data_IF_694002612970
#
_entry.id   IF_694002612970
#
_cell.length_a   1.000
_cell.length_b   1.000
_cell.length_c   1.000
_cell.angle_alpha   90.00
_cell.angle_beta   90.00
_cell.angle_gamma   90.00
#
_symmetry.space_group_name_H-M   'P 1'
#
loop_
_entity.id
_entity.type
_entity.pdbx_description
1 polymer ?
#
# COMPACT_ATOMS: atom_id res chain seq x y z
N UNK A 1 30.39 41.97 2.76
CA UNK A 1 29.00 42.79 2.53
C UNK A 1 27.60 42.95 3.31
N UNK A 2 27.72 42.14 4.12
CA UNK A 2 26.14 41.74 5.01
C UNK A 2 26.79 41.91 6.58
N UNK A 3 27.91 42.52 7.47
CA UNK A 3 28.42 42.04 8.47
C UNK A 3 27.00 41.85 8.91
N UNK A 4 26.34 40.53 9.63
CA UNK A 4 25.22 40.67 10.35
C UNK A 4 24.99 39.30 11.07
N UNK A 5 26.38 38.82 12.06
CA UNK A 5 26.41 37.46 12.29
C UNK A 5 25.27 37.86 13.97
N UNK A 6 24.69 38.89 14.08
CA UNK A 6 23.48 38.92 14.67
C UNK A 6 22.32 38.17 14.60
N UNK A 7 21.84 38.01 13.35
CA UNK A 7 21.18 37.44 12.38
C UNK A 7 21.16 35.94 12.84
N UNK A 8 22.78 35.11 12.83
CA UNK A 8 22.47 33.91 13.10
C UNK A 8 21.99 33.20 14.67
N UNK A 9 22.47 33.81 15.34
CA UNK A 9 22.35 34.24 16.87
C UNK A 9 20.92 34.21 16.92
N UNK A 10 19.75 35.70 16.79
CA UNK A 10 18.68 35.63 16.88
C UNK A 10 17.48 35.04 16.50
N UNK A 11 17.95 34.45 15.34
CA UNK A 11 16.85 34.10 13.74
C UNK A 11 17.38 32.56 13.46
N UNK A 12 18.58 32.18 13.21
CA UNK A 12 18.85 31.00 12.57
C UNK A 12 19.13 30.15 13.34
N UNK A 13 19.45 30.32 14.77
CA UNK A 13 19.59 29.24 15.40
C UNK A 13 18.44 28.60 16.21
N UNK A 14 17.85 29.32 16.73
CA UNK A 14 16.52 29.39 17.17
C UNK A 14 15.68 28.19 15.90
N UNK A 15 16.21 29.01 14.84
CA UNK A 15 15.26 28.15 13.40
C UNK A 15 15.79 26.71 13.15
N UNK A 16 16.91 26.66 13.29
CA UNK A 16 17.39 25.20 12.99
C UNK A 16 16.98 24.52 14.41
N UNK A 17 16.97 24.56 15.59
CA UNK A 17 16.29 23.44 16.41
C UNK A 17 15.01 23.85 16.75
N UNK A 18 14.00 24.40 16.22
CA UNK A 18 12.75 24.31 15.61
C UNK A 18 12.66 22.91 14.28
N UNK A 19 13.15 23.34 13.50
CA UNK A 19 13.06 22.60 12.71
C UNK A 19 13.82 20.76 13.21
N UNK A 20 15.12 20.60 13.75
CA UNK A 20 14.88 19.77 14.44
C UNK A 20 13.91 18.71 15.59
N UNK A 21 13.35 19.68 16.15
CA UNK A 21 12.16 19.31 16.92
C UNK A 21 10.91 18.52 16.10
N UNK A 22 10.89 19.58 14.93
CA UNK A 22 9.43 19.57 14.09
C UNK A 22 10.24 18.10 13.43
N UNK A 23 11.24 17.73 13.02
CA UNK A 23 11.94 15.90 12.23
C UNK A 23 11.10 15.17 13.53
N UNK A 24 12.01 15.34 14.39
CA UNK A 24 11.62 14.53 16.19
C UNK A 24 10.51 13.55 16.15
N UNK A 25 9.45 15.39 16.11
CA UNK A 25 8.08 15.07 16.07
C UNK A 25 7.35 14.32 14.81
N UNK A 26 7.43 14.71 13.60
CA UNK A 26 7.29 14.17 12.19
C UNK A 26 7.65 12.37 12.09
N UNK A 27 9.07 12.16 12.72
CA UNK A 27 9.46 10.92 12.54
C UNK A 27 8.78 10.12 13.51
N UNK A 28 8.34 10.40 14.93
CA UNK A 28 7.67 9.61 15.86
C UNK A 28 6.34 9.26 15.33
N UNK A 29 5.51 10.45 14.66
CA UNK A 29 4.18 10.29 13.72
C UNK A 29 4.14 9.24 12.48
N UNK A 30 5.42 9.13 12.30
CA UNK A 30 5.77 7.98 11.35
C UNK A 30 5.45 7.12 11.61
N UNK A 31 6.52 6.59 12.77
CA UNK A 31 6.97 5.77 13.48
C UNK A 31 5.25 5.04 13.95
N UNK A 32 4.60 5.88 14.33
CA UNK A 32 2.94 5.05 15.27
C UNK A 32 2.63 4.68 14.05
N UNK A 33 1.74 5.45 13.31
CA UNK A 33 1.37 5.20 11.93
C UNK A 33 1.84 4.35 11.42
N UNK A 34 2.77 4.14 11.00
CA UNK A 34 3.49 2.70 10.41
C UNK A 34 2.95 1.53 11.40
N UNK A 35 3.50 1.57 12.44
CA UNK A 35 2.98 -0.30 13.34
C UNK A 35 1.52 0.43 13.58
N UNK A 36 1.01 0.88 13.20
CA UNK A 36 -0.62 0.66 13.34
C UNK A 36 -0.97 0.13 12.46
N UNK A 37 -0.46 0.79 10.73
CA UNK A 37 -0.82 0.05 9.85
C UNK A 37 -0.25 -1.29 9.64
N UNK A 38 0.79 -1.45 10.03
CA UNK A 38 1.63 -2.92 9.82
C UNK A 38 0.88 -4.02 10.99
N UNK A 39 0.21 -3.36 12.30
CA UNK A 39 -0.37 -4.04 13.01
C UNK A 39 -2.17 -4.55 12.32
N UNK A 40 -2.52 -3.94 11.71
CA UNK A 40 -3.81 -3.75 11.19
C UNK A 40 -3.85 -4.88 9.83
N UNK A 41 -2.84 -4.84 8.98
CA UNK A 41 -2.80 -5.29 8.00
C UNK A 41 -2.23 -6.99 8.27
N UNK A 42 -1.50 -7.06 9.51
CA UNK A 42 -1.37 -8.47 10.03
C UNK A 42 -2.69 -9.31 10.15
N UNK A 43 -3.65 -8.57 10.89
CA UNK A 43 -5.05 -8.83 11.41
C UNK A 43 -5.89 -9.10 9.81
N UNK A 44 -5.72 -7.85 9.09
CA UNK A 44 -6.93 -8.24 7.49
C UNK A 44 -6.33 -9.70 7.28
N UNK A 45 -4.68 -9.73 7.22
CA UNK A 45 -4.35 -10.68 6.03
C UNK A 45 -4.82 -12.05 6.85
N UNK A 46 -4.91 -12.00 8.14
CA UNK A 46 -5.44 -13.29 9.11
C UNK A 46 -6.48 -13.45 9.03
N UNK A 47 -7.70 -12.85 8.68
CA UNK A 47 -8.80 -12.71 8.94
C UNK A 47 -9.55 -13.24 7.26
N UNK A 48 -8.30 -12.72 6.42
CA UNK A 48 -8.84 -12.99 4.83
C UNK A 48 -8.37 -14.27 4.66
N UNK A 49 -7.23 -15.25 5.43
CA UNK A 49 -7.00 -16.51 5.37
C UNK A 49 -8.27 -17.88 6.17
N UNK A 50 -8.80 -16.98 7.00
CA UNK A 50 -9.50 -17.57 7.45
C UNK A 50 -10.33 -17.68 6.99
N UNK A 51 -11.01 -16.73 6.38
CA UNK A 51 -12.25 -17.37 5.45
C UNK A 51 -12.11 -17.73 4.28
N UNK A 52 -11.04 -17.92 3.67
CA UNK A 52 -10.26 -18.72 2.48
C UNK A 52 -10.40 -20.02 3.09
N UNK A 53 -10.38 -20.77 4.28
CA UNK A 53 -10.13 -21.54 4.84
C UNK A 53 -11.78 -22.70 5.17
N UNK A 54 -12.13 -21.47 5.77
CA UNK A 54 -14.02 -22.15 5.85
C UNK A 54 -14.26 -22.07 4.52
N UNK A 55 -14.37 -21.49 3.62
CA UNK A 55 -14.99 -21.96 2.03
C UNK A 55 -14.06 -23.22 1.58
N UNK A 56 -13.00 -23.27 2.05
CA UNK A 56 -12.68 -24.43 1.52
C UNK A 56 -13.22 -26.10 2.17
N UNK A 57 -13.28 -25.76 3.57
CA UNK A 57 -13.93 -26.74 4.48
C UNK A 57 -15.51 -26.80 3.73
N UNK A 58 -16.28 -25.80 3.82
CA UNK A 58 -17.87 -26.19 3.29
C UNK A 58 -17.66 -27.09 2.47
N UNK A 59 -16.76 -26.79 1.17
CA UNK A 59 -16.75 -27.40 -0.06
C UNK A 59 -16.39 -28.72 -0.25
N UNK A 60 -15.46 -29.02 1.01
CA UNK A 60 -15.05 -30.20 1.37
C UNK A 60 -15.93 -31.34 2.04
N UNK A 61 -16.83 -31.06 2.97
CA UNK A 61 -17.94 -30.89 3.51
C UNK A 61 -19.17 -31.48 2.82
N UNK A 62 -19.15 -30.72 1.54
CA UNK A 62 -20.30 -30.45 0.54
C UNK A 62 -19.72 -31.92 -0.48
N UNK A 63 -20.36 -33.05 0.40
CA UNK A 63 -20.73 -34.71 -0.62
C UNK A 63 -21.47 -34.05 -1.78
N UNK A 64 -21.74 -34.37 -3.01
CA UNK A 64 -22.57 -34.12 -3.92
C UNK A 64 -23.94 -34.89 -4.01
N UNK A 65 -24.38 -33.62 -2.97
CA UNK A 65 -26.13 -33.78 -3.25
C UNK A 65 -26.92 -32.57 -3.06
N UNK A 66 -26.38 -31.46 -3.97
CA UNK A 66 -27.17 -30.27 -3.59
C UNK A 66 -28.00 -29.69 -5.48
N UNK A 67 -28.01 -30.69 -5.74
CA UNK A 67 -28.99 -31.13 -7.36
C UNK A 67 -30.18 -30.56 -6.82
N UNK A 68 -30.66 -29.40 -6.19
CA UNK A 68 -32.20 -28.66 -6.10
C UNK A 68 -31.93 -27.35 -6.00
N UNK A 69 -31.27 -27.15 -7.08
CA UNK A 69 -31.87 -25.26 -7.23
C UNK A 69 -32.03 -25.36 -8.41
N UNK A 70 -33.49 -25.65 -8.71
CA UNK A 70 -34.38 -25.37 -9.30
C UNK A 70 -34.06 -24.57 -10.60
N UNK A 71 -34.20 -24.78 -11.70
CA UNK A 71 -34.41 -24.46 -12.82
C UNK A 71 -35.58 -23.12 -13.16
N UNK A 72 -35.24 -22.04 -12.75
CA UNK A 72 -35.94 -20.76 -13.79
C UNK A 72 -35.19 -20.36 -14.90
N UNK A 73 -34.92 -21.17 -15.74
CA UNK A 73 -34.59 -20.36 -17.11
C UNK A 73 -35.72 -19.54 -17.44
N UNK A 74 -35.25 -18.09 -17.45
CA UNK A 74 -35.94 -17.34 -18.29
C UNK A 74 -35.16 -17.03 -19.42
N UNK A 75 -34.75 -17.37 -20.54
CA UNK A 75 -33.62 -17.41 -21.56
C UNK A 75 -34.59 -16.18 -22.32
N UNK A 76 -33.82 -14.49 -22.18
CA UNK A 76 -34.55 -13.77 -22.65
C UNK A 76 -33.77 -13.90 -24.50
N UNK A 77 -34.32 -14.36 -25.30
CA UNK A 77 -33.71 -14.21 -26.52
C UNK A 77 -33.90 -12.92 -27.28
N UNK A 78 -32.79 -12.17 -27.35
CA UNK A 78 -32.69 -10.94 -28.19
C UNK A 78 -32.81 -11.92 -29.67
N UNK A 79 -33.59 -11.45 -30.64
CA UNK A 79 -33.66 -11.71 -31.61
C UNK A 79 -32.97 -10.56 -32.45
N UNK A 80 -32.01 -11.03 -32.91
CA UNK A 80 -31.46 -10.33 -34.52
C UNK A 80 -31.93 -9.83 -35.18
N UNK A 81 -32.55 -8.33 -35.15
CA UNK A 81 -32.77 -7.31 -36.17
C UNK A 81 -31.79 -6.58 -36.68
N UNK A 82 -31.42 -6.23 -38.22
CA UNK A 82 -30.69 -5.23 -38.45
C UNK A 82 -30.75 -4.18 -38.12
N UNK A 83 -29.66 -3.07 -37.59
CA UNK A 83 -29.86 -1.86 -37.78
C UNK A 83 -28.20 -1.33 -37.72
N UNK A 84 -27.79 -1.03 -38.74
CA UNK A 84 -26.73 -0.25 -39.11
C UNK A 84 -27.22 1.18 -38.78
N UNK A 85 -27.00 1.40 -37.49
CA UNK A 85 -26.33 3.04 -36.75
C UNK A 85 -25.27 3.07 -36.07
N UNK A 86 -24.04 3.56 -36.91
CA UNK A 86 -23.24 4.17 -35.92
C UNK A 86 -23.37 5.44 -35.50
N UNK A 87 -23.66 5.30 -34.16
CA UNK A 87 -24.13 6.49 -33.55
C UNK A 87 -23.19 6.46 -32.21
N UNK A 88 -22.66 7.52 -32.03
CA UNK A 88 -21.49 8.21 -30.89
C UNK A 88 -21.53 7.62 -29.82
N UNK A 89 -20.24 6.98 -29.44
CA UNK A 89 -19.99 6.35 -27.64
C UNK A 89 -19.74 7.06 -26.55
N UNK A 90 -20.48 8.73 -26.71
CA UNK A 90 -20.30 9.24 -25.74
C UNK A 90 -20.94 9.54 -24.19
N UNK A 91 -22.24 8.54 -24.04
CA UNK A 91 -22.73 8.62 -23.52
C UNK A 91 -22.24 7.44 -21.88
N UNK A 92 -21.62 6.31 -22.44
CA UNK A 92 -20.87 5.22 -21.94
C UNK A 92 -19.88 5.38 -21.13
N UNK A 93 -19.19 6.28 -21.53
CA UNK A 93 -17.70 6.74 -21.20
C UNK A 93 -17.56 7.52 -20.12
N UNK A 94 -18.99 8.44 -19.75
CA UNK A 94 -19.19 9.58 -19.14
C UNK A 94 -19.80 8.47 -17.45
N UNK A 95 -20.90 7.39 -17.50
CA UNK A 95 -20.55 6.60 -16.35
C UNK A 95 -19.69 5.66 -16.04
N UNK A 96 -18.86 5.11 -16.89
CA UNK A 96 -17.49 4.75 -16.73
C UNK A 96 -16.21 5.46 -15.92
N UNK A 97 -16.32 6.70 -16.48
CA UNK A 97 -15.74 7.67 -15.36
C UNK A 97 -15.84 7.61 -13.96
N UNK A 98 -17.34 8.01 -13.66
CA UNK A 98 -17.37 8.32 -12.13
C UNK A 98 -17.89 7.12 -11.60
N UNK A 99 -17.52 5.93 -12.57
CA UNK A 99 -17.52 4.62 -11.54
C UNK A 99 -16.55 4.33 -11.08
N UNK A 100 -15.29 4.50 -11.94
CA UNK A 100 -14.01 4.43 -11.82
C UNK A 100 -13.22 5.18 -10.63
N UNK A 101 -13.62 6.81 -10.77
CA UNK A 101 -13.54 7.23 -9.68
C UNK A 101 -14.05 7.07 -8.34
N UNK A 102 -15.42 6.35 -8.47
CA UNK A 102 -16.29 5.93 -6.94
C UNK A 102 -15.13 4.92 -6.39
N UNK A 103 -14.60 3.79 -7.50
CA UNK A 103 -13.80 2.38 -7.53
C UNK A 103 -12.09 2.78 -6.61
N UNK A 104 -12.07 4.22 -7.69
CA UNK A 104 -10.39 4.56 -7.26
C UNK A 104 -10.50 4.59 -5.80
N UNK A 105 -11.69 6.00 -4.83
CA UNK A 105 -12.01 6.60 -3.47
C UNK A 105 -12.17 5.31 -2.23
N UNK A 106 -12.85 3.97 -3.00
CA UNK A 106 -12.65 2.59 -2.34
C UNK A 106 -11.83 2.18 -2.05
N UNK A 107 -10.86 2.06 -3.03
CA UNK A 107 -9.61 1.31 -3.10
C UNK A 107 -8.66 2.11 -2.18
N UNK A 108 -8.93 3.39 -2.27
CA UNK A 108 -7.50 4.61 -0.91
C UNK A 108 -8.19 4.62 0.19
N UNK A 109 -9.32 4.05 0.79
CA UNK A 109 -10.26 3.68 2.03
C UNK A 109 -9.27 2.56 3.07
N UNK A 110 -8.89 3.58 3.72
CA UNK A 110 -8.53 2.97 5.33
C UNK A 110 -9.80 2.60 6.13
N UNK A 111 -10.89 2.57 5.85
CA UNK A 111 -12.07 2.18 6.61
C UNK A 111 -11.67 0.97 7.02
N UNK A 112 -11.86 0.44 8.30
CA UNK A 112 -12.27 -0.97 8.75
C UNK A 112 -13.06 -2.09 8.19
N UNK A 113 -13.04 -3.02 7.94
CA UNK A 113 -14.00 -3.54 7.30
C UNK A 113 -14.21 -3.58 5.84
N UNK A 114 -13.40 -2.74 4.92
CA UNK A 114 -13.57 -2.13 3.50
C UNK A 114 -12.95 -3.85 2.74
N UNK A 115 -13.56 -3.83 2.17
CA UNK A 115 -13.50 -5.38 0.59
C UNK A 115 -11.62 -4.70 0.24
N UNK A 116 -10.92 -3.85 0.28
CA UNK A 116 -10.05 -3.64 -0.48
C UNK A 116 -8.64 -3.22 0.55
N UNK A 117 -9.48 -2.92 2.04
CA UNK A 117 -8.59 -2.44 2.86
C UNK A 117 -7.07 -2.81 3.31
N UNK A 118 -6.74 -4.33 2.57
CA UNK A 118 -5.20 -4.79 2.61
C UNK A 118 -4.30 -4.04 1.19
N UNK A 119 -5.26 -3.35 0.45
CA UNK A 119 -4.48 -2.91 -0.44
C UNK A 119 -4.24 -1.38 -0.26
N UNK A 120 -4.92 -1.02 0.62
CA UNK A 120 -5.10 0.87 1.17
C UNK A 120 -3.91 0.51 1.99
N UNK A 121 -3.97 -0.32 2.81
CA UNK A 121 -2.73 -0.27 4.06
C UNK A 121 -1.48 -0.27 3.62
N UNK A 122 -1.38 -1.27 2.35
CA UNK A 122 0.23 -1.69 1.70
C UNK A 122 0.72 -0.28 1.19
N UNK A 123 -0.77 0.12 0.38
CA UNK A 123 -0.06 1.51 0.03
C UNK A 123 0.56 3.00 0.91
N UNK A 124 -0.66 3.01 1.80
CA UNK A 124 -0.37 4.08 3.17
C UNK A 124 1.44 3.28 3.59
N UNK A 125 1.54 2.25 4.07
CA UNK A 125 2.90 1.87 4.40
C UNK A 125 3.88 2.21 3.11
N UNK A 126 3.58 2.08 2.29
CA UNK A 126 4.26 2.46 0.77
C UNK A 126 4.97 3.94 0.91
N UNK A 127 3.74 4.54 1.10
CA UNK A 127 3.96 5.88 1.02
C UNK A 127 4.77 6.39 2.10
N UNK A 128 4.15 6.14 3.31
CA UNK A 128 5.04 6.28 4.95
C UNK A 128 6.88 5.95 4.50
N UNK A 129 7.19 4.54 3.72
CA UNK A 129 8.50 4.27 3.39
C UNK A 129 9.20 5.08 2.66
N UNK A 130 8.53 5.87 1.22
CA UNK A 130 9.07 6.57 0.57
C UNK A 130 9.30 7.95 1.28
N UNK A 131 8.27 8.36 2.15
CA UNK A 131 8.33 9.43 2.73
C UNK A 131 9.60 9.91 3.63
N UNK A 132 10.17 8.64 4.32
CA UNK A 132 11.13 8.32 5.12
C UNK A 132 12.07 8.86 4.35
N UNK A 133 12.41 7.74 2.99
CA UNK A 133 13.66 7.71 2.47
C UNK A 133 14.23 9.34 1.68
N UNK A 134 13.03 10.00 1.28
CA UNK A 134 12.98 11.26 1.08
C UNK A 134 13.65 12.19 1.60
N UNK A 135 13.31 12.19 3.15
CA UNK A 135 14.28 12.70 4.33
C UNK A 135 15.11 13.15 4.33
N UNK A 136 16.32 11.71 3.75
CA UNK A 136 17.80 11.68 4.15
C UNK A 136 18.41 12.80 3.47
N UNK A 137 18.26 13.35 2.72
CA UNK A 137 18.76 15.08 2.31
C UNK A 137 18.38 15.89 3.28
N UNK A 138 17.60 16.62 3.70
CA UNK A 138 17.33 16.84 4.63
C UNK A 138 17.49 16.96 6.47
N UNK A 139 17.58 15.48 6.51
CA UNK A 139 18.33 15.41 7.67
C UNK A 139 19.94 15.26 7.88
N UNK A 140 20.56 15.01 6.89
CA UNK A 140 21.92 15.16 6.36
C UNK A 140 22.52 16.77 6.53
N UNK A 141 21.24 17.66 6.15
CA UNK A 141 21.40 19.45 6.27
C UNK A 141 21.09 19.09 7.25
N UNK A 142 20.25 19.36 7.95
CA UNK A 142 20.30 19.54 9.64
C UNK A 142 21.15 19.08 10.53
N UNK A 143 21.57 17.85 10.40
CA UNK A 143 23.03 17.23 10.90
C UNK A 143 24.01 18.29 10.65
N UNK A 144 24.32 18.80 9.52
CA UNK A 144 25.57 19.55 9.27
C UNK A 144 25.73 20.43 10.00
N UNK A 145 24.65 21.39 9.97
CA UNK A 145 23.58 22.46 10.40
C UNK A 145 24.53 22.98 11.93
N UNK A 146 23.61 21.84 12.40
CA UNK A 146 23.63 21.58 14.43
C UNK A 146 25.18 21.33 14.63
N UNK A 147 25.91 20.43 13.84
CA UNK A 147 27.66 20.22 14.11
C UNK A 147 28.22 21.45 14.04
N UNK A 148 27.96 22.12 13.13
CA UNK A 148 28.28 23.81 13.10
C UNK A 148 28.44 24.52 14.09
N UNK A 149 27.30 24.46 14.38
CA UNK A 149 27.53 25.24 15.48
C UNK A 149 27.03 24.89 17.00
N UNK A 150 27.73 23.84 17.30
CA UNK A 150 28.09 23.38 18.02
C UNK A 150 26.95 22.86 19.13
N UNK A 151 25.72 22.07 18.27
CA UNK A 151 24.40 21.32 19.11
C UNK A 151 24.37 19.73 18.50
N UNK A 152 25.44 19.24 19.13
CA UNK A 152 26.12 17.96 19.11
C UNK A 152 24.96 16.77 19.28
N UNK A 153 24.65 17.37 20.99
CA UNK A 153 23.39 16.25 21.23
C UNK A 153 22.20 16.80 20.57
N UNK A 154 21.86 17.32 20.53
CA UNK A 154 20.67 17.66 19.15
C UNK A 154 20.70 17.08 17.74
N UNK A 155 21.84 16.94 17.19
CA UNK A 155 22.20 16.24 16.01
C UNK A 155 22.48 14.65 16.31
N UNK A 156 22.84 14.36 17.41
CA UNK A 156 22.72 12.74 17.59
C UNK A 156 21.65 12.18 18.24
N UNK A 157 20.47 13.08 18.76
CA UNK A 157 19.43 12.65 18.55
C UNK A 157 18.79 12.64 17.70
N UNK A 158 18.60 13.34 16.60
CA UNK A 158 18.10 13.27 15.62
C UNK A 158 18.37 12.57 14.76
N UNK A 159 19.85 12.28 14.72
CA UNK A 159 20.47 11.48 13.61
C UNK A 159 20.19 9.84 14.60
N UNK A 160 20.17 9.23 15.43
CA UNK A 160 19.77 7.88 16.39
C UNK A 160 17.75 8.17 15.86
N UNK A 161 17.29 8.95 16.62
CA UNK A 161 15.76 8.76 16.13
C UNK A 161 15.22 8.25 14.49
N UNK A 162 16.02 8.99 13.76
CA UNK A 162 15.89 8.36 12.26
C UNK A 162 16.64 7.29 11.97
N UNK A 163 17.64 6.73 12.01
CA UNK A 163 18.56 5.90 12.27
C UNK A 163 17.65 4.43 12.62
N UNK A 164 17.24 4.75 13.67
CA UNK A 164 15.97 3.61 14.40
C UNK A 164 14.53 3.67 13.61
N UNK A 165 14.39 4.89 13.21
CA UNK A 165 12.56 4.71 12.09
C UNK A 165 13.48 3.80 11.18
N UNK A 166 14.63 4.30 10.33
CA UNK A 166 14.99 3.43 8.58
C UNK A 166 14.91 1.92 9.19
N UNK A 167 16.02 1.42 10.48
CA UNK A 167 15.78 0.24 10.74
C UNK A 167 14.47 -0.26 10.74
N UNK A 168 13.37 -0.10 11.98
CA UNK A 168 12.49 -0.28 11.72
C UNK A 168 11.66 -0.58 10.47
N UNK A 169 11.90 0.73 9.77
CA UNK A 169 11.11 -0.24 8.24
C UNK A 169 11.60 -0.64 7.24
N UNK A 170 12.92 -0.99 7.25
CA UNK A 170 13.81 -1.57 6.37
C UNK A 170 13.72 -3.17 7.02
N UNK A 171 13.72 -3.49 8.02
CA UNK A 171 13.01 -5.08 8.69
C UNK A 171 12.06 -5.34 8.47
N UNK A 172 10.91 -4.57 8.49
CA UNK A 172 9.57 -4.59 8.18
C UNK A 172 9.06 -5.16 6.60
N UNK A 173 10.09 -4.45 5.68
CA UNK A 173 9.97 -4.50 4.38
C UNK A 173 10.05 -5.99 4.25
N UNK A 174 10.59 -7.09 4.59
CA UNK A 174 11.02 -8.27 4.11
C UNK A 174 9.48 -9.10 4.87
N UNK A 175 8.95 -8.74 6.20
CA UNK A 175 7.33 -9.30 6.50
C UNK A 175 6.16 -8.64 5.94
N UNK A 176 6.41 -7.37 5.13
CA UNK A 176 5.05 -6.98 4.76
C UNK A 176 4.64 -7.20 3.08
N UNK A 177 6.03 -7.12 2.77
CA UNK A 177 5.92 -7.38 0.89
C UNK A 177 7.12 -8.73 0.54
N UNK A 178 6.11 -10.22 1.15
CA UNK A 178 6.23 -11.34 1.23
C UNK A 178 6.34 -12.03 -0.44
N UNK A 179 7.06 -12.82 -0.76
CA UNK A 179 6.81 -13.18 -2.33
C UNK A 179 5.58 -13.76 -2.43
N UNK A 180 5.23 -15.27 -1.51
CA UNK A 180 4.49 -15.90 -1.36
C UNK A 180 3.46 -15.18 -1.51
N UNK A 181 2.90 -13.83 -1.18
CA UNK A 181 1.01 -13.06 -1.40
C UNK A 181 1.26 -12.62 -2.17
N UNK A 182 2.50 -12.26 -3.60
CA UNK A 182 2.29 -12.54 -4.99
C UNK A 182 1.33 -13.35 -5.88
N UNK A 183 1.32 -14.76 -5.02
CA UNK A 183 0.70 -15.84 -5.62
C UNK A 183 -0.67 -15.20 -6.06
N UNK A 184 -1.30 -14.17 -6.29
CA UNK A 184 -2.84 -14.58 -7.19
C UNK A 184 -1.97 -15.82 -7.96
N UNK A 185 -3.27 -16.51 -7.76
CA UNK A 185 -3.00 -17.77 -8.97
C UNK A 185 -3.45 -17.00 -10.24
N UNK A 186 -2.78 -16.79 -10.88
CA UNK A 186 -3.11 -16.01 -12.39
C UNK A 186 -2.70 -17.13 -13.18
N UNK A 187 -2.66 -18.34 -12.58
CA UNK A 187 -2.29 -19.46 -13.65
C UNK A 187 -3.60 -20.50 -13.25
N UNK A 188 -4.76 -19.86 -13.92
CA UNK A 188 -6.16 -20.71 -14.07
C UNK A 188 -5.59 -22.02 -14.80
N UNK A 189 -6.05 -22.78 -13.38
CA UNK A 189 -5.65 -24.43 -13.55
C UNK A 189 -6.84 -24.57 -15.30
N UNK A 190 -5.96 -24.22 -16.33
CA UNK A 190 -6.59 -24.58 -17.39
C UNK A 190 -5.83 -25.52 -18.25
N UNK A 191 -5.11 -26.91 -17.78
CA UNK A 191 -4.95 -27.85 -18.12
C UNK A 191 -5.62 -28.75 -19.07
N UNK A 192 -5.45 -29.89 -20.19
CA UNK A 192 -6.21 -30.42 -20.63
C UNK A 192 -6.93 -31.19 -19.97
N UNK A 193 -6.71 -31.47 -18.50
CA UNK A 193 -7.36 -32.31 -17.47
C UNK A 193 -8.17 -31.54 -16.59
N UNK A 194 -8.38 -29.99 -17.04
CA UNK A 194 -9.58 -29.28 -16.28
C UNK A 194 -10.56 -29.68 -16.69
N UNK A 195 -11.78 -30.17 -15.47
CA UNK A 195 -13.14 -30.45 -15.64
C UNK A 195 -13.71 -29.11 -16.02
N UNK A 196 -15.40 -28.94 -16.61
CA UNK A 196 -15.88 -27.50 -16.52
C UNK A 196 -16.37 -27.13 -14.88
N UNK A 197 -16.46 -27.65 -14.03
CA UNK A 197 -16.60 -27.33 -13.01
C UNK A 197 -15.41 -26.28 -12.43
N UNK A 198 -14.23 -27.35 -12.54
CA UNK A 198 -12.82 -26.54 -11.78
C UNK A 198 -12.89 -25.08 -12.92
N UNK A 199 -13.14 -24.93 -14.12
CA UNK A 199 -12.88 -23.39 -14.86
C UNK A 199 -13.92 -22.32 -14.36
N UNK A 200 -15.13 -23.34 -14.14
CA UNK A 200 -16.47 -22.36 -13.61
C UNK A 200 -15.94 -21.85 -12.07
N UNK A 201 -15.08 -22.67 -11.18
CA UNK A 201 -15.03 -21.96 -9.86
C UNK A 201 -13.94 -21.40 -10.29
N UNK A 202 -12.64 -21.35 -11.01
CA UNK A 202 -11.68 -20.31 -11.77
C UNK A 202 -12.13 -19.07 -12.23
N UNK A 203 -12.83 -19.08 -12.82
CA UNK A 203 -13.72 -18.21 -13.37
C UNK A 203 -14.37 -17.26 -12.60
N UNK A 204 -15.28 -17.66 -11.56
CA UNK A 204 -15.68 -17.15 -10.55
C UNK A 204 -14.91 -16.37 -9.69
N UNK A 205 -13.66 -16.68 -9.20
CA UNK A 205 -13.13 -16.49 -8.14
C UNK A 205 -12.44 -15.35 -8.87
N UNK A 206 -12.08 -15.61 -10.11
CA UNK A 206 -11.15 -14.65 -10.90
C UNK A 206 -12.59 -13.56 -11.08
N UNK A 207 -13.59 -13.30 -11.10
CA UNK A 207 -14.71 -12.37 -11.11
C UNK A 207 -14.69 -11.74 -9.42
N UNK A 208 -14.28 -12.24 -8.54
CA UNK A 208 -14.26 -11.68 -7.62
C UNK A 208 -12.40 -11.32 -7.57
N UNK A 209 -11.63 -11.73 -7.57
CA UNK A 209 -9.65 -11.05 -7.90
C UNK A 209 -9.56 -10.06 -9.11
N UNK A 210 -10.69 -9.93 -10.03
CA UNK A 210 -10.29 -8.92 -10.89
C UNK A 210 -10.39 -7.35 -10.35
N UNK A 211 -11.21 -7.45 -9.41
CA UNK A 211 -11.04 -5.93 -9.20
C UNK A 211 -9.89 -5.63 -8.42
N UNK A 212 -8.75 -6.59 -7.68
CA UNK A 212 -7.60 -7.10 -7.07
C UNK A 212 -6.21 -6.49 -7.74
N UNK A 213 -6.42 -6.89 -9.11
CA UNK A 213 -5.45 -6.37 -10.12
C UNK A 213 -4.84 -5.86 -10.68
N UNK A 214 -5.49 -4.43 -10.06
CA UNK A 214 -5.51 -3.09 -11.45
C UNK A 214 -3.96 -2.55 -11.08
N UNK A 215 -2.87 -2.59 -9.88
CA UNK A 215 -2.09 -1.82 -9.65
C UNK A 215 -0.76 -2.98 -9.01
N UNK A 216 -0.26 -3.81 -9.75
CA UNK A 216 0.74 -4.73 -9.56
C UNK A 216 2.10 -4.27 -9.09
N UNK A 217 2.44 -3.14 -8.81
CA UNK A 217 3.29 -2.26 -7.97
C UNK A 217 3.28 -1.93 -6.51
N UNK A 218 1.89 -1.92 -6.10
CA UNK A 218 1.31 -1.66 -4.69
C UNK A 218 2.19 -2.72 -3.62
N UNK A 219 2.42 -4.34 -4.68
CA UNK A 219 2.71 -5.72 -3.97
C UNK A 219 4.26 -5.66 -4.28
N UNK A 220 5.23 -4.83 -4.64
CA UNK A 220 6.46 -4.27 -4.98
C UNK A 220 6.63 -3.49 -3.52
N UNK A 221 7.65 -3.64 -2.80
CA UNK A 221 8.03 -3.06 -1.71
C UNK A 221 8.79 -1.99 -2.48
N UNK A 222 8.65 -0.79 -1.74
CA UNK A 222 9.61 0.32 -2.13
C UNK A 222 11.28 0.00 -1.92
N UNK A 223 11.99 0.76 -2.82
CA UNK A 223 13.02 0.89 -3.56
C UNK A 223 13.94 1.89 -2.37
N UNK A 224 14.29 1.55 -1.35
CA UNK A 224 14.99 2.74 -0.62
C UNK A 224 16.60 2.84 -1.08
N UNK A 225 17.00 4.04 -0.98
CA UNK A 225 18.19 4.65 -1.66
C UNK A 225 19.10 4.46 -0.59
N UNK A 226 20.44 3.45 -0.72
CA UNK A 226 20.99 2.75 -0.16
C UNK A 226 22.40 3.70 -0.40
N UNK A 227 22.34 4.58 -1.35
CA UNK A 227 23.12 5.13 -1.71
C UNK A 227 23.91 6.66 -1.41
N UNK A 228 22.76 7.11 -0.43
CA UNK A 228 22.35 8.41 -0.44
C UNK A 228 22.98 8.39 1.26
N UNK A 229 24.66 8.86 1.14
CA UNK A 229 25.03 8.92 2.61
C UNK A 229 24.34 10.25 3.52
N UNK A 230 23.71 9.85 4.48
CA UNK A 230 23.13 10.99 5.39
C UNK A 230 23.50 10.86 7.14
N UNK A 231 24.37 9.98 7.03
CA UNK A 231 24.64 9.39 8.74
C UNK A 231 25.98 10.89 8.66
N UNK A 232 26.71 11.48 10.11
CA UNK A 232 27.47 11.66 9.96
C UNK A 232 28.59 10.61 10.84
N UNK A 233 29.65 10.48 10.48
CA UNK A 233 30.63 9.70 11.52
C UNK A 233 31.19 10.54 12.89
N UNK A 234 30.85 12.10 12.48
CA UNK A 234 31.51 12.79 13.98
C UNK A 234 30.78 12.13 15.14
N UNK A 235 29.26 12.01 14.51
CA UNK A 235 28.41 11.93 15.64
C UNK A 235 28.16 10.51 16.22
N UNK A 236 29.52 9.33 16.26
CA UNK A 236 29.41 7.96 16.39
C UNK A 236 30.07 8.01 18.26
#
# INVERSE_FOLDING_TARGET
>A
KYNRADILETSFMPSLLEAQRNHLVFLETQKAEFSHHRKRLSVVRELKQQAQNELLDHEASNCPESDLFSDTSSLVTASDTSSKYTHSNSRISARSSKNRRKAERKKHSLKEGSPLEDVALLEALGEIVRSIDNLKGEIYSILRHLVLYSYDEQAQELQQAFEDTLHLVESSLLEIWRPDLQHTPANPILGPNSTANSISAAYTQQKVMAPIVQDPEIFIAPRLNKNTQWKLTLLQ
#
